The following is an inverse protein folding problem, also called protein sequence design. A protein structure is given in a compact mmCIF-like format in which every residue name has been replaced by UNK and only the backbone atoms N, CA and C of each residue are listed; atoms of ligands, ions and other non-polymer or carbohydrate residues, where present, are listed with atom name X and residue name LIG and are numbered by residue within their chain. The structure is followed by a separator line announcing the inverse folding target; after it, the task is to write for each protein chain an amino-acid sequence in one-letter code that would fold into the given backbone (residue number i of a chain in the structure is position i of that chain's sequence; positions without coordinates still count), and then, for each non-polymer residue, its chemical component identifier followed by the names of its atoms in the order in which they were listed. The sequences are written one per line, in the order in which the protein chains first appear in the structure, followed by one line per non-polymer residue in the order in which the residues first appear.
data_IF_725816292860
#
_entry.id   IF_725816292860
#
_cell.length_a   1.000
_cell.length_b   1.000
_cell.length_c   1.000
_cell.angle_alpha   90.00
_cell.angle_beta   90.00
_cell.angle_gamma   90.00
#
_symmetry.space_group_name_H-M   'P 1'
#
loop_
_entity.id
_entity.type
_entity.pdbx_description
1 polymer ?
#
# COMPACT_ATOMS: atom_id res chain seq x y z
N UNK A 1 18.97 -3.88 22.01
CA UNK A 1 17.19 -3.04 21.49
C UNK A 1 16.73 -2.99 22.44
N UNK A 2 16.49 -0.87 22.59
CA UNK A 2 15.44 -1.28 23.29
C UNK A 2 14.01 -0.90 23.13
N UNK A 3 12.42 -1.15 23.03
CA UNK A 3 11.51 -1.44 22.67
C UNK A 3 10.89 -0.17 22.84
N UNK A 4 10.52 0.30 21.70
CA UNK A 4 9.92 1.82 22.41
C UNK A 4 8.18 1.23 22.67
N UNK A 5 7.98 2.38 23.96
CA UNK A 5 6.82 2.16 24.54
C UNK A 5 5.70 2.32 23.88
N UNK A 6 5.81 2.75 22.34
CA UNK A 6 4.61 2.57 21.57
C UNK A 6 4.85 1.70 20.24
N UNK A 7 5.60 0.99 19.98
CA UNK A 7 5.87 0.00 19.58
C UNK A 7 4.59 -1.30 19.89
N UNK A 8 4.47 -2.50 18.94
CA UNK A 8 4.04 -3.77 19.13
C UNK A 8 4.69 -4.19 19.91
N UNK A 9 4.02 -5.21 21.24
CA UNK A 9 4.77 -6.16 22.46
C UNK A 9 5.22 -7.41 21.87
N UNK A 10 6.65 -7.43 22.32
CA UNK A 10 6.88 -8.18 21.69
C UNK A 10 6.60 -9.76 22.40
N UNK A 11 5.25 -9.66 22.78
CA UNK A 11 5.09 -10.81 23.60
C UNK A 11 3.74 -11.47 22.46
N UNK A 12 3.41 -10.64 21.06
CA UNK A 12 2.28 -11.16 20.20
C UNK A 12 1.02 -10.56 21.17
N UNK A 13 0.84 -10.01 21.65
CA UNK A 13 -0.84 -9.82 21.75
C UNK A 13 -1.54 -8.78 21.50
N UNK A 14 -0.78 -8.33 20.49
CA UNK A 14 -1.68 -7.39 19.81
C UNK A 14 -1.43 -5.87 20.15
N UNK A 15 -1.00 -5.35 21.17
CA UNK A 15 -1.38 -4.39 22.27
C UNK A 15 0.24 -3.56 21.88
N UNK A 16 0.08 -2.17 21.91
CA UNK A 16 1.19 -1.72 22.71
C UNK A 16 2.07 -1.62 23.55
N UNK A 17 3.65 -2.00 23.66
CA UNK A 17 4.51 -2.45 24.26
C UNK A 17 4.28 -1.98 26.26
N UNK A 18 3.81 -0.63 25.87
CA UNK A 18 3.43 0.52 27.29
C UNK A 18 2.22 -0.29 27.55
N UNK A 19 1.49 -0.94 26.92
CA UNK A 19 -0.38 -0.95 27.45
C UNK A 19 -0.35 -2.84 27.78
N UNK A 20 0.67 -3.14 27.55
CA UNK A 20 0.95 -5.06 27.50
C UNK A 20 2.36 -5.32 28.32
N UNK A 21 3.33 -5.78 28.18
CA UNK A 21 4.58 -6.21 28.80
C UNK A 21 5.56 -4.92 29.79
N UNK A 22 5.35 -3.70 29.07
CA UNK A 22 6.11 -2.68 29.73
C UNK A 22 6.17 -2.41 31.44
N UNK A 23 4.60 -3.10 31.85
CA UNK A 23 3.84 -2.27 33.18
C UNK A 23 4.60 -3.72 34.23
N UNK A 24 5.29 -4.91 33.31
CA UNK A 24 5.89 -6.25 34.35
C UNK A 24 7.46 -5.95 34.56
N UNK A 25 7.90 -5.29 32.77
CA UNK A 25 8.88 -5.16 32.98
C UNK A 25 9.89 -4.13 33.74
N UNK A 26 9.04 -2.80 34.30
CA UNK A 26 9.39 -1.64 34.80
C UNK A 26 9.30 -2.33 35.93
N UNK A 27 8.38 -2.77 36.59
CA UNK A 27 8.43 -3.63 37.52
C UNK A 27 9.50 -4.46 38.47
N UNK A 28 10.15 -5.16 37.43
CA UNK A 28 11.19 -6.10 37.86
C UNK A 28 12.28 -5.08 37.74
N UNK A 29 12.33 -4.03 37.09
CA UNK A 29 13.66 -3.03 37.07
C UNK A 29 13.30 -2.26 38.21
N UNK A 30 12.84 -1.67 38.72
CA UNK A 30 12.31 -1.21 40.08
C UNK A 30 12.39 -2.12 40.99
N UNK A 31 11.95 -3.26 41.88
CA UNK A 31 12.23 -4.13 42.57
C UNK A 31 14.31 -4.43 42.62
N UNK A 32 14.65 -4.07 41.25
CA UNK A 32 16.31 -4.09 41.37
C UNK A 32 16.99 -2.79 41.72
N UNK A 33 16.45 -1.59 41.57
CA UNK A 33 16.82 -0.84 41.62
C UNK A 33 17.71 -0.27 43.35
N UNK A 34 16.78 -0.21 44.02
CA UNK A 34 17.29 0.25 45.83
C UNK A 34 15.90 0.15 46.39
N UNK A 35 15.67 -0.46 47.56
CA UNK A 35 16.50 -1.23 48.28
C UNK A 35 17.94 -1.35 48.43
N UNK A 36 18.06 -0.06 48.55
CA UNK A 36 19.34 0.58 48.85
C UNK A 36 18.90 2.14 49.25
N UNK A 37 18.53 2.20 50.67
CA UNK A 37 18.27 3.17 51.64
C UNK A 37 17.41 4.33 51.12
N UNK A 38 15.99 4.64 51.57
CA UNK A 38 15.20 4.03 53.23
C UNK A 38 14.20 4.46 52.33
N UNK A 39 12.80 2.97 53.10
CA UNK A 39 11.48 3.27 52.85
C UNK A 39 11.19 3.18 54.51
N UNK A 40 10.25 3.58 55.20
CA UNK A 40 8.47 3.05 55.27
C UNK A 40 7.34 3.50 54.74
N UNK A 41 6.42 3.33 54.52
CA UNK A 41 5.11 2.47 54.82
C UNK A 41 4.15 3.62 55.27
N UNK A 42 3.18 3.74 54.77
CA UNK A 42 1.84 3.36 55.30
C UNK A 42 0.76 3.29 54.43
N UNK A 43 -0.27 3.29 54.75
CA UNK A 43 -1.52 2.10 54.40
C UNK A 43 -2.76 3.67 54.00
N UNK A 44 -3.44 3.42 53.02
CA UNK A 44 -4.22 4.00 51.88
C UNK A 44 -5.45 4.17 52.63
N UNK A 45 -6.12 5.52 52.65
CA UNK A 45 -7.57 5.75 53.23
C UNK A 45 -8.20 6.52 52.45
N UNK A 46 -9.28 6.02 52.32
CA UNK A 46 -10.58 6.11 51.24
C UNK A 46 -11.15 7.40 50.94
N UNK A 47 -10.99 7.78 49.57
CA UNK A 47 -11.78 8.81 49.14
C UNK A 47 -12.93 8.99 49.71
N UNK A 48 -13.36 10.35 50.42
CA UNK A 48 -14.77 10.87 50.52
C UNK A 48 -14.54 12.48 50.75
N UNK A 49 -15.34 12.90 49.67
CA UNK A 49 -15.09 15.07 50.33
C UNK A 49 -14.54 15.76 49.30
N UNK A 50 -14.87 17.05 49.06
CA UNK A 50 -14.58 17.78 47.32
C UNK A 50 -13.37 18.23 47.16
N UNK A 51 -12.66 18.00 46.01
CA UNK A 51 -11.84 18.85 45.21
C UNK A 51 -11.71 20.12 45.19
N UNK A 52 -12.19 21.13 46.57
CA UNK A 52 -11.48 22.65 46.71
C UNK A 52 -10.02 22.53 46.94
N UNK A 53 -9.37 23.58 46.24
CA UNK A 53 -7.78 23.52 46.62
C UNK A 53 -6.66 22.60 45.51
N UNK A 54 -6.54 22.47 44.32
CA UNK A 54 -5.16 22.91 44.29
C UNK A 54 -5.39 23.36 42.90
N UNK A 55 -5.50 24.35 42.70
CA UNK A 55 -5.17 26.05 41.82
C UNK A 55 -3.73 25.88 41.69
N UNK A 56 -2.62 25.26 41.42
CA UNK A 56 -1.62 25.35 41.06
C UNK A 56 -1.77 25.55 39.81
N UNK A 57 -1.55 27.23 39.20
CA UNK A 57 -1.21 27.31 37.97
C UNK A 57 0.00 27.01 37.34
N UNK A 58 0.08 26.06 36.56
CA UNK A 58 1.11 25.94 35.76
C UNK A 58 1.29 26.64 35.01
N UNK A 59 1.92 27.81 35.03
CA UNK A 59 1.93 29.10 33.98
C UNK A 59 2.29 28.06 32.59
N UNK A 60 1.50 28.50 31.80
CA UNK A 60 1.94 27.83 30.27
C UNK A 60 3.10 28.95 29.44
N UNK A 61 4.01 28.21 29.12
CA UNK A 61 5.15 28.94 28.45
C UNK A 61 4.72 30.28 27.60
N UNK A 62 5.25 31.39 28.02
CA UNK A 62 4.51 32.41 27.03
C UNK A 62 4.04 31.85 25.56
N UNK A 63 3.63 32.03 24.83
CA UNK A 63 3.79 31.42 23.40
C UNK A 63 4.25 32.98 22.84
N UNK A 64 5.09 32.15 21.49
CA UNK A 64 5.95 33.24 20.92
C UNK A 64 4.89 33.99 20.10
N UNK A 65 5.34 35.25 19.63
CA UNK A 65 4.46 35.99 18.81
C UNK A 65 4.43 35.45 17.49
N UNK A 66 5.15 34.88 16.63
CA UNK A 66 4.77 34.14 15.44
C UNK A 66 4.02 33.41 15.81
N UNK A 67 4.13 32.44 16.81
CA UNK A 67 2.94 30.84 17.37
C UNK A 67 1.50 31.61 17.00
N UNK A 68 1.59 33.08 17.81
CA UNK A 68 -0.04 33.11 18.20
C UNK A 68 -0.50 34.02 16.71
N UNK A 69 0.55 34.39 15.81
CA UNK A 69 0.34 34.57 14.38
C UNK A 69 -0.32 33.61 13.28
N UNK A 70 0.46 32.63 13.34
CA UNK A 70 -0.16 31.31 12.95
C UNK A 70 -1.23 30.74 13.28
N UNK A 71 -1.32 30.41 14.94
CA UNK A 71 -2.52 29.90 15.47
C UNK A 71 -4.17 30.78 14.85
N UNK A 72 -3.74 32.57 14.53
CA UNK A 72 -4.42 33.44 14.50
C UNK A 72 -5.15 32.90 12.97
N UNK A 73 -4.28 33.20 11.75
CA UNK A 73 -4.26 32.64 10.17
C UNK A 73 -4.88 31.24 10.49
N UNK A 74 -4.60 30.32 11.05
CA UNK A 74 -4.88 29.13 10.67
C UNK A 74 -6.45 28.70 11.12
N UNK A 75 -6.60 29.73 12.42
CA UNK A 75 -8.17 30.12 12.69
C UNK A 75 -9.57 30.75 12.10
N UNK A 76 -8.84 31.17 10.65
CA UNK A 76 -9.14 32.40 9.93
C UNK A 76 -9.09 31.40 8.67
N UNK A 77 -7.99 30.42 8.47
CA UNK A 77 -7.85 29.44 6.96
C UNK A 77 -9.00 28.78 7.28
N UNK A 78 -9.07 27.42 8.60
CA UNK A 78 -10.34 26.57 9.12
C UNK A 78 -11.83 27.20 8.51
N UNK A 79 -12.33 28.44 8.61
CA UNK A 79 -13.89 28.59 8.21
C UNK A 79 -13.48 28.91 6.72
N UNK A 80 -12.69 28.90 6.35
CA UNK A 80 -12.46 30.19 4.54
C UNK A 80 -13.23 28.70 3.65
N UNK A 81 -13.56 29.66 2.99
CA UNK A 81 -14.02 28.94 1.48
C UNK A 81 -12.64 28.79 0.85
N UNK A 82 -13.09 27.10 0.12
CA UNK A 82 -12.00 26.89 -0.97
C UNK A 82 -10.82 27.92 -1.68
N UNK A 83 -11.95 28.80 -2.18
CA UNK A 83 -11.34 30.08 -2.77
C UNK A 83 -10.73 30.69 -2.06
N UNK A 84 -10.93 31.16 -0.79
CA UNK A 84 -10.57 32.22 0.36
C UNK A 84 -9.50 31.12 0.84
N UNK A 85 -9.27 29.97 0.94
CA UNK A 85 -7.64 28.99 1.31
C UNK A 85 -6.81 29.20 0.24
N UNK A 86 -7.51 29.29 -0.81
CA UNK A 86 -6.56 29.36 -2.09
C UNK A 86 -5.77 30.54 -2.15
N UNK A 87 -6.41 31.68 -1.94
CA UNK A 87 -6.02 32.79 -1.63
C UNK A 87 -5.14 33.81 -0.66
N UNK A 88 -6.03 33.18 0.72
CA UNK A 88 -5.19 33.45 2.04
C UNK A 88 -3.64 32.19 1.93
N UNK A 89 -3.55 30.89 1.45
CA UNK A 89 -2.27 30.09 1.54
C UNK A 89 -1.26 31.09 0.19
N UNK A 90 -2.00 31.53 -0.74
CA UNK A 90 -0.67 31.99 -1.86
C UNK A 90 -0.54 33.42 -1.45
N UNK A 91 -1.67 34.55 -0.40
CA UNK A 91 -0.57 35.66 -0.02
C UNK A 91 -0.06 35.25 1.57
N UNK A 92 -0.19 33.99 2.13
CA UNK A 92 0.78 33.60 3.25
C UNK A 92 2.30 33.98 2.78
N UNK A 93 2.19 32.67 1.86
CA UNK A 93 3.40 32.54 0.85
C UNK A 93 4.37 33.21 0.10
N UNK A 94 3.63 34.37 -0.08
CA UNK A 94 4.35 35.23 -0.61
C UNK A 94 4.83 36.60 0.22
N UNK A 95 4.15 36.73 1.33
CA UNK A 95 4.43 37.90 1.97
C UNK A 95 5.22 37.11 3.29
N UNK A 96 5.45 36.03 3.68
CA UNK A 96 6.22 35.27 4.66
C UNK A 96 8.07 35.70 4.27
N UNK A 97 8.59 36.60 4.77
CA UNK A 97 9.93 36.40 4.37
C UNK A 97 10.95 34.87 4.21
N UNK A 98 10.56 34.04 5.41
CA UNK A 98 10.93 32.77 5.40
C UNK A 98 9.84 32.34 5.94
N UNK A 99 9.49 30.75 4.95
CA UNK A 99 8.57 30.16 5.57
C UNK A 99 9.33 28.62 5.71
N UNK A 100 9.01 27.92 7.21
CA UNK A 100 9.05 26.54 7.43
C UNK A 100 8.91 25.46 6.75
N UNK A 101 9.65 24.28 6.61
CA UNK A 101 8.60 23.39 5.77
C UNK A 101 8.25 22.87 6.08
N UNK A 102 7.43 22.43 7.12
CA UNK A 102 6.06 22.53 7.97
C UNK A 102 4.99 22.83 7.59
N UNK A 103 5.59 24.16 7.33
CA UNK A 103 4.04 24.94 7.19
C UNK A 103 3.82 25.53 5.48
N UNK A 104 4.75 24.95 5.00
CA UNK A 104 4.56 25.15 3.72
C UNK A 104 4.09 23.69 3.38
N UNK A 105 4.58 22.52 3.65
CA UNK A 105 3.55 21.07 3.71
C UNK A 105 1.90 21.79 4.27
N UNK A 106 1.60 21.37 5.10
CA UNK A 106 0.00 21.73 5.97
C UNK A 106 -0.85 22.83 4.97
N UNK A 107 -0.05 23.99 4.52
CA UNK A 107 -0.92 25.26 3.45
C UNK A 107 -1.05 24.30 2.15
N UNK A 108 -0.04 23.97 1.62
CA UNK A 108 -0.64 22.98 0.45
C UNK A 108 -1.45 21.53 0.64
N UNK A 109 -0.59 20.83 1.72
CA UNK A 109 -1.87 19.90 1.77
C UNK A 109 -3.08 20.25 1.85
N UNK A 110 -3.69 21.34 2.49
CA UNK A 110 -4.73 21.34 3.19
C UNK A 110 -5.60 22.12 1.45
N UNK A 111 -4.70 22.21 0.67
CA UNK A 111 -5.54 22.59 -0.53
C UNK A 111 -5.71 21.55 -1.58
N UNK A 112 -4.76 20.22 -1.49
CA UNK A 112 -5.07 18.79 -2.30
C UNK A 112 -6.74 18.56 -2.36
N UNK A 113 -7.76 19.25 -2.08
CA UNK A 113 -9.38 18.88 -2.43
C UNK A 113 -9.23 19.68 -3.62
N UNK A 114 -9.06 20.73 -4.01
CA UNK A 114 -8.52 21.33 -5.48
C UNK A 114 -8.64 20.23 -6.55
N UNK A 115 -8.13 19.20 -6.34
CA UNK A 115 -7.73 18.25 -7.66
C UNK A 115 -9.24 17.42 -7.42
N UNK A 116 -10.04 17.03 -6.44
CA UNK A 116 -11.33 17.06 -6.73
C UNK A 116 -12.37 17.31 -7.56
N UNK A 117 -12.04 18.53 -7.79
CA UNK A 117 -12.99 19.75 -8.15
C UNK A 117 -12.29 20.15 -9.79
N UNK A 118 -11.11 18.98 -10.02
CA UNK A 118 -10.71 19.14 -11.28
C UNK A 118 -9.39 20.59 -11.66
N UNK A 119 -9.41 21.16 -10.18
CA UNK A 119 -8.61 22.65 -9.92
C UNK A 119 -7.00 22.00 -10.31
N UNK A 120 -6.66 20.78 -10.62
CA UNK A 120 -5.18 20.45 -10.66
C UNK A 120 -4.24 21.48 -10.88
N UNK A 121 -4.57 22.23 -12.13
CA UNK A 121 -3.69 23.56 -12.43
C UNK A 121 -3.54 24.20 -11.14
N UNK A 122 -4.58 25.03 -10.32
CA UNK A 122 -4.39 25.60 -9.23
C UNK A 122 -3.72 24.98 -8.05
N UNK A 123 -3.91 23.94 -7.84
CA UNK A 123 -3.00 23.32 -7.00
C UNK A 123 -1.38 23.07 -6.92
N UNK A 124 -1.54 22.97 -8.01
CA UNK A 124 0.30 22.66 -9.20
C UNK A 124 0.76 24.35 -8.70
N UNK A 125 -0.27 25.09 -9.15
CA UNK A 125 0.31 26.53 -8.87
C UNK A 125 0.97 27.13 -7.36
N UNK A 126 0.47 26.68 -6.06
CA UNK A 126 0.54 26.71 -5.11
C UNK A 126 2.03 26.02 -4.98
N UNK A 127 2.14 25.33 -5.33
CA UNK A 127 3.31 23.97 -5.20
C UNK A 127 4.79 24.79 -5.78
N UNK A 128 4.68 25.48 -7.54
CA UNK A 128 5.22 26.15 -7.71
C UNK A 128 5.94 27.29 -6.88
N UNK A 129 4.84 28.01 -6.80
CA UNK A 129 4.89 28.95 -5.60
C UNK A 129 5.92 29.44 -4.78
N UNK A 130 5.64 28.19 -3.93
CA UNK A 130 6.75 27.49 -2.17
C UNK A 130 7.68 27.18 -3.43
N UNK A 131 8.09 26.54 -4.51
CA UNK A 131 9.53 26.48 -4.84
C UNK A 131 10.35 27.86 -4.87
N UNK A 132 9.66 28.54 -5.60
CA UNK A 132 9.86 29.76 -6.56
C UNK A 132 10.65 30.97 -5.22
N UNK A 133 9.32 30.85 -3.95
CA UNK A 133 9.70 31.85 -2.94
C UNK A 133 10.45 31.44 -1.76
N UNK A 134 10.35 30.06 -1.71
CA UNK A 134 10.67 29.46 -0.35
C UNK A 134 11.42 28.25 -0.68
N UNK A 135 12.33 28.15 -1.58
CA UNK A 135 13.24 26.85 -2.07
C UNK A 135 13.88 26.21 -1.14
N UNK A 136 14.38 26.28 0.28
CA UNK A 136 14.64 25.59 1.40
C UNK A 136 13.57 24.59 1.76
N UNK A 137 12.20 25.64 2.34
CA UNK A 137 10.62 24.85 2.90
C UNK A 137 10.50 24.05 1.86
N UNK A 138 10.78 24.27 0.50
CA UNK A 138 10.36 23.25 -0.75
C UNK A 138 11.35 21.89 -0.21
N UNK A 139 12.73 21.78 -0.18
CA UNK A 139 13.38 21.17 -0.29
C UNK A 139 13.48 20.46 1.03
N UNK A 140 12.68 20.99 2.32
CA UNK A 140 12.76 20.34 3.46
C UNK A 140 11.97 19.13 2.82
N UNK A 141 10.59 19.25 2.53
CA UNK A 141 9.81 18.62 2.11
C UNK A 141 9.30 18.08 0.72
N UNK A 142 10.60 18.12 0.25
CA UNK A 142 9.97 17.44 -1.85
C UNK A 142 9.61 16.48 -2.02
N UNK A 143 9.68 15.44 -1.03
CA UNK A 143 9.09 14.26 -1.09
C UNK A 143 7.89 13.96 -1.15
N UNK A 144 7.27 15.19 -0.77
CA UNK A 144 5.87 15.28 -0.85
C UNK A 144 5.02 16.55 -1.92
N UNK A 145 5.71 17.60 -2.19
CA UNK A 145 5.32 18.12 -3.37
C UNK A 145 5.85 17.94 -4.37
N UNK A 146 7.23 16.94 -4.68
CA UNK A 146 7.24 16.04 -5.95
C UNK A 146 6.48 14.78 -5.93
N UNK A 147 5.88 14.21 -5.15
CA UNK A 147 4.91 13.04 -5.26
C UNK A 147 3.46 14.17 -5.71
N UNK A 148 3.43 14.70 -4.81
CA UNK A 148 1.56 15.75 -5.64
C UNK A 148 1.91 15.90 -7.18
N UNK A 149 3.22 16.84 -7.49
CA UNK A 149 3.76 16.96 -9.26
C UNK A 149 3.22 15.84 -9.69
N UNK A 150 3.65 14.13 -9.39
CA UNK A 150 3.51 13.21 -10.20
C UNK A 150 2.05 13.15 -10.13
N UNK A 151 0.99 13.05 -9.35
CA UNK A 151 -0.27 12.73 -9.18
C UNK A 151 -0.91 13.43 -10.34
N UNK A 152 -0.71 15.33 -10.08
CA UNK A 152 -0.99 16.17 -11.21
C UNK A 152 -1.42 15.60 -12.13
N UNK A 153 0.38 15.33 -12.80
CA UNK A 153 0.94 15.04 -14.41
C UNK A 153 -0.33 13.34 -14.27
N UNK A 154 0.14 12.49 -13.66
CA UNK A 154 -0.99 11.54 -14.26
C UNK A 154 -2.61 11.68 -14.07
N UNK A 155 -3.51 12.63 -13.28
CA UNK A 155 -4.60 13.40 -13.63
C UNK A 155 -4.80 13.87 -14.88
N UNK A 156 -3.82 15.03 -15.22
CA UNK A 156 -4.18 15.72 -16.45
C UNK A 156 -3.60 14.91 -17.38
N UNK A 157 -2.81 13.80 -17.44
CA UNK A 157 -1.87 13.64 -18.44
C UNK A 157 -1.01 14.00 -19.51
N UNK A 158 -0.30 14.68 -18.49
CA UNK A 158 0.42 15.69 -18.71
C UNK A 158 2.37 14.66 -18.54
N UNK A 159 3.31 15.43 -18.90
CA UNK A 159 4.74 14.99 -19.13
C UNK A 159 4.73 14.58 -17.67
N UNK A 160 5.06 13.08 -17.43
CA UNK A 160 5.30 12.67 -15.87
C UNK A 160 7.01 12.01 -15.59
N UNK A 161 7.48 12.10 -16.36
CA UNK A 161 9.41 11.23 -16.35
C UNK A 161 9.70 12.53 -15.43
N UNK A 162 10.04 13.72 -15.86
CA UNK A 162 10.33 15.05 -14.75
C UNK A 162 10.43 14.88 -13.72
N UNK A 163 8.80 14.85 -13.20
CA UNK A 163 8.47 15.02 -11.69
C UNK A 163 8.70 13.73 -11.10
N UNK A 164 8.91 12.81 -11.55
CA UNK A 164 8.88 11.13 -11.17
C UNK A 164 9.84 11.03 -10.86
N UNK A 165 11.11 11.43 -11.65
CA UNK A 165 12.73 11.85 -11.26
C UNK A 165 13.26 12.70 -10.26
N UNK A 166 12.44 13.78 -10.23
CA UNK A 166 12.30 14.64 -8.70
C UNK A 166 11.83 13.87 -7.90
N UNK A 167 10.73 13.46 -7.70
CA UNK A 167 10.44 12.59 -6.17
C UNK A 167 11.59 11.28 -5.95
N UNK A 168 12.23 10.78 -7.53
CA UNK A 168 13.11 9.62 -6.90
C UNK A 168 14.61 10.19 -6.41
N UNK A 169 15.25 11.74 -6.16
CA UNK A 169 16.04 12.27 -5.90
C UNK A 169 15.51 12.21 -3.89
N UNK A 170 14.22 12.05 -4.09
CA UNK A 170 14.18 12.42 -2.09
C UNK A 170 13.47 10.65 -1.50
N UNK A 171 13.09 9.68 -2.60
CA UNK A 171 12.51 8.93 -2.16
C UNK A 171 13.03 7.91 -1.06
N UNK A 172 14.13 7.69 -0.52
CA UNK A 172 14.76 7.44 0.51
C UNK A 172 14.50 8.31 2.24
N UNK A 173 14.12 9.28 1.53
CA UNK A 173 13.65 10.19 3.07
C UNK A 173 11.79 10.30 3.03
N UNK A 174 11.21 9.96 2.20
CA UNK A 174 9.72 9.39 1.59
C UNK A 174 9.44 7.78 1.41
N UNK A 175 9.99 7.02 2.12
CA UNK A 175 9.90 5.97 1.43
C UNK A 175 8.38 5.20 0.93
N UNK A 176 7.42 5.44 2.26
CA UNK A 176 6.47 5.07 2.05
C UNK A 176 4.99 5.86 1.28
N UNK A 177 5.22 6.96 1.14
CA UNK A 177 5.09 8.20 -0.19
C UNK A 177 5.68 7.57 -1.61
N UNK A 178 6.84 7.15 -1.81
CA UNK A 178 7.45 6.69 -2.88
C UNK A 178 6.88 5.20 -3.21
N UNK A 179 6.32 4.78 -2.16
CA UNK A 179 5.40 3.54 -2.48
C UNK A 179 4.30 3.61 -3.18
N UNK A 180 3.28 4.47 -2.67
CA UNK A 180 1.97 4.78 -2.88
C UNK A 180 2.26 5.47 -4.34
N UNK A 181 3.41 6.44 -4.81
CA UNK A 181 3.72 6.67 -6.11
C UNK A 181 3.76 5.65 -6.81
N UNK A 182 4.54 4.67 -6.95
CA UNK A 182 4.57 3.27 -7.48
C UNK A 182 3.21 2.83 -7.64
N UNK A 183 2.31 2.50 -7.06
CA UNK A 183 1.54 1.72 -7.28
C UNK A 183 0.66 2.72 -7.75
N UNK A 184 0.80 3.91 -7.64
CA UNK A 184 -0.25 4.37 -8.31
C UNK A 184 0.24 4.42 -9.89
N UNK A 185 1.25 4.93 -10.26
CA UNK A 185 2.20 4.78 -11.48
C UNK A 185 1.88 3.41 -12.45
N UNK A 186 1.97 1.89 -10.98
CA UNK A 186 1.57 0.88 -11.90
C UNK A 186 -0.05 0.74 -11.99
N UNK A 187 -0.83 1.40 -11.67
CA UNK A 187 -1.81 1.47 -11.81
C UNK A 187 -2.54 1.73 -13.30
N UNK A 188 -1.35 2.74 -13.45
CA UNK A 188 -1.77 3.52 -14.69
C UNK A 188 -0.78 3.33 -16.05
N UNK A 189 0.06 2.42 -16.25
CA UNK A 189 0.74 1.64 -16.66
C UNK A 189 2.12 2.22 -17.42
N UNK A 190 2.57 3.72 -16.69
CA UNK A 190 3.96 4.14 -17.12
C UNK A 190 4.89 3.46 -16.71
N UNK A 191 5.42 2.17 -17.37
CA UNK A 191 6.04 1.22 -17.10
C UNK A 191 7.86 1.82 -17.29
N UNK A 192 7.81 2.61 -18.21
CA UNK A 192 9.95 2.53 -18.78
C UNK A 192 10.03 4.13 -17.71
N UNK A 193 9.07 5.27 -17.47
CA UNK A 193 8.85 6.19 -16.52
C UNK A 193 9.16 5.46 -15.19
N UNK A 194 8.09 4.67 -15.00
CA UNK A 194 8.96 4.26 -13.20
C UNK A 194 10.05 3.16 -12.88
N UNK A 195 10.57 2.38 -14.40
CA UNK A 195 11.75 1.72 -14.30
C UNK A 195 12.94 2.75 -14.15
N UNK A 196 12.77 3.76 -14.97
CA UNK A 196 13.99 5.15 -14.49
C UNK A 196 13.82 5.57 -13.27
N UNK A 197 12.80 5.68 -12.45
CA UNK A 197 12.22 6.55 -11.48
C UNK A 197 12.99 5.83 -10.65
N UNK A 198 12.71 4.17 -10.40
CA UNK A 198 13.31 3.49 -9.52
C UNK A 198 14.68 3.22 -9.19
N UNK A 199 15.43 2.87 -10.49
CA UNK A 199 16.70 2.89 -11.02
C UNK A 199 17.48 4.04 -10.70
N UNK A 200 16.89 5.63 -10.41
CA UNK A 200 17.38 6.58 -9.88
C UNK A 200 17.46 6.64 -8.09
N UNK A 201 16.19 6.17 -7.59
CA UNK A 201 16.15 6.24 -6.25
C UNK A 201 16.83 5.14 -5.52
N UNK A 202 17.06 3.95 -5.87
CA UNK A 202 17.63 2.63 -5.70
C UNK A 202 18.99 2.56 -4.41
N UNK A 203 19.59 3.64 -5.28
CA UNK A 203 21.05 3.58 -4.85
C UNK A 203 21.05 4.32 -3.15
N UNK A 204 20.10 5.67 -2.85
CA UNK A 204 20.07 6.04 -1.43
C UNK A 204 19.14 5.08 -0.97
N UNK A 205 18.20 4.48 -1.25
CA UNK A 205 17.58 3.75 -0.51
C UNK A 205 17.75 2.33 -0.25
N UNK A 206 18.71 1.54 -1.15
CA UNK A 206 19.43 0.39 -0.15
C UNK A 206 20.72 1.00 0.82
N UNK A 207 21.34 2.15 0.67
CA UNK A 207 22.14 2.85 1.45
C UNK A 207 21.88 2.97 3.05
N UNK A 208 20.29 3.67 2.80
CA UNK A 208 19.47 3.93 4.53
C UNK A 208 19.58 2.82 5.13
N UNK A 209 19.93 3.01 6.34
CA UNK A 209 19.67 1.93 7.39
C UNK A 209 18.68 2.05 8.28
N UNK A 210 17.58 3.31 8.34
CA UNK A 210 16.86 3.35 9.09
C UNK A 210 15.34 3.17 8.18
N UNK A 211 15.70 2.72 6.68
CA UNK A 211 14.58 1.88 6.01
C UNK A 211 14.43 0.20 6.34
N UNK A 212 13.45 -0.29 6.53
CA UNK A 212 13.22 -1.41 7.21
C UNK A 212 13.83 -2.70 6.08
N UNK A 213 14.43 -3.97 6.46
CA UNK A 213 15.16 -4.31 5.23
C UNK A 213 13.88 -5.25 4.50
N UNK A 214 12.93 -5.43 5.06
CA UNK A 214 11.34 -5.75 4.32
C UNK A 214 11.26 -4.60 3.04
N UNK A 215 10.99 -3.76 3.33
CA UNK A 215 10.52 -2.85 2.59
C UNK A 215 11.73 -2.52 0.88
N UNK A 216 13.34 -3.06 1.48
CA UNK A 216 14.00 -2.81 0.33
C UNK A 216 13.67 -4.13 -0.28
N UNK A 217 13.45 -5.16 0.39
CA UNK A 217 13.55 -6.84 -0.15
C UNK A 217 11.86 -6.06 -1.29
N UNK A 218 10.97 -5.35 -1.23
CA UNK A 218 9.57 -5.34 -1.64
C UNK A 218 9.74 -4.57 -2.87
N UNK A 219 10.53 -3.25 -2.32
CA UNK A 219 10.75 -2.30 -3.79
C UNK A 219 11.94 -3.46 -4.80
N UNK A 220 12.52 -4.27 -4.40
CA UNK A 220 13.68 -4.33 -5.07
C UNK A 220 12.82 -5.78 -5.71
N UNK A 221 11.29 -6.05 -5.18
CA UNK A 221 11.15 -7.55 -5.94
C UNK A 221 9.94 -6.68 -7.28
N UNK A 222 9.29 -5.45 -6.66
CA UNK A 222 8.66 -4.91 -7.62
C UNK A 222 10.18 -4.14 -8.60
N UNK A 223 11.41 -4.00 -8.62
CA UNK A 223 12.13 -3.56 -9.50
C UNK A 223 12.04 -4.72 -10.41
N UNK A 224 12.38 -5.94 -9.85
CA UNK A 224 12.78 -6.89 -10.75
C UNK A 224 11.81 -7.55 -11.39
N UNK A 225 10.11 -7.69 -11.08
CA UNK A 225 9.03 -7.38 -12.07
C UNK A 225 9.30 -6.46 -13.16
N UNK A 226 9.14 -5.21 -12.61
CA UNK A 226 9.16 -4.21 -13.99
C UNK A 226 10.46 -4.39 -14.65
N UNK A 227 11.79 -4.81 -14.45
CA UNK A 227 12.74 -5.15 -15.25
C UNK A 227 12.18 -6.08 -16.43
N UNK A 228 11.98 -7.28 -15.73
CA UNK A 228 11.23 -8.40 -16.52
C UNK A 228 10.28 -7.76 -17.75
N UNK A 229 9.10 -6.90 -17.01
CA UNK A 229 8.23 -6.11 -18.10
C UNK A 229 8.73 -5.91 -19.03
N UNK A 230 9.58 -4.90 -18.66
CA UNK A 230 10.34 -3.70 -19.63
C UNK A 230 10.90 -5.16 -20.92
N UNK A 231 12.01 -5.49 -20.39
CA UNK A 231 11.89 -6.63 -21.26
C UNK A 231 11.82 -7.54 -22.37
N UNK A 232 10.89 -7.98 -21.38
CA UNK A 232 9.77 -9.07 -22.24
C UNK A 232 9.19 -8.52 -23.52
N UNK A 233 8.66 -6.76 -22.95
CA UNK A 233 7.54 -5.86 -24.17
C UNK A 233 9.07 -5.13 -25.35
N UNK A 234 10.22 -5.39 -25.25
CA UNK A 234 11.41 -5.43 -26.12
C UNK A 234 11.25 -6.68 -26.88
N UNK A 235 11.92 -7.60 -26.02
CA UNK A 235 12.21 -8.90 -26.77
C UNK A 235 11.28 -10.18 -26.02
N UNK A 236 9.76 -10.48 -26.56
CA UNK A 236 9.14 -11.10 -26.99
C UNK A 236 10.07 -12.44 -25.89
N UNK A 237 11.17 -13.02 -26.71
CA UNK A 237 11.40 -14.19 -26.52
C UNK A 237 12.62 -14.26 -25.32
N UNK A 238 12.72 -13.26 -24.78
CA UNK A 238 13.71 -12.54 -23.69
C UNK A 238 14.42 -14.05 -22.59
N UNK A 239 15.79 -14.44 -22.84
CA UNK A 239 16.75 -15.41 -22.08
C UNK A 239 16.70 -15.07 -20.80
N UNK A 240 16.67 -16.05 -19.99
CA UNK A 240 17.23 -16.21 -18.55
C UNK A 240 18.06 -15.72 -18.02
N UNK A 241 19.55 -15.80 -19.01
CA UNK A 241 20.47 -15.59 -19.13
C UNK A 241 21.16 -14.62 -20.09
N UNK A 242 20.20 -13.51 -20.70
CA UNK A 242 20.15 -12.28 -21.38
C UNK A 242 21.33 -11.52 -20.61
N UNK A 243 22.40 -10.96 -21.33
CA UNK A 243 23.05 -10.25 -20.59
C UNK A 243 22.86 -8.62 -19.78
N UNK A 244 21.89 -8.43 -20.70
CA UNK A 244 21.18 -6.99 -20.77
C UNK A 244 20.10 -6.84 -19.44
N UNK A 245 19.67 -7.96 -19.68
CA UNK A 245 18.36 -8.11 -18.28
C UNK A 245 19.38 -8.13 -16.80
N UNK A 246 20.60 -9.49 -17.30
CA UNK A 246 21.49 -9.59 -15.97
C UNK A 246 21.86 -8.52 -15.59
N UNK A 247 22.34 -7.80 -16.09
CA UNK A 247 22.95 -6.11 -15.87
C UNK A 247 22.03 -5.04 -15.01
N UNK A 248 20.85 -5.11 -15.72
CA UNK A 248 20.00 -4.37 -15.26
C UNK A 248 19.23 -4.86 -13.76
N UNK A 249 19.09 -5.74 -13.69
CA UNK A 249 18.52 -6.17 -12.28
C UNK A 249 19.36 -6.81 -11.25
N UNK A 250 20.67 -6.56 -11.42
CA UNK A 250 22.12 -7.28 -10.57
C UNK A 250 21.86 -6.38 -9.05
N UNK A 251 21.16 -5.67 -9.27
CA UNK A 251 21.02 -4.23 -8.37
C UNK A 251 19.94 -5.10 -6.84
N UNK A 252 19.18 -5.50 -7.68
CA UNK A 252 17.91 -5.95 -7.03
C UNK A 252 17.72 -7.19 -6.86
N UNK A 253 18.87 -8.21 -6.98
CA UNK A 253 18.74 -9.57 -6.57
C UNK A 253 19.32 -9.83 -4.69
N UNK A 254 18.14 -9.64 -4.29
CA UNK A 254 18.52 -9.23 -2.34
C UNK A 254 18.43 -10.73 -1.75
N UNK A 255 17.36 -11.48 -2.62
CA UNK A 255 17.28 -12.87 -1.92
C UNK A 255 17.83 -14.58 -2.78
N UNK A 256 18.88 -14.88 -1.69
CA UNK A 256 19.49 -16.20 -2.58
C UNK A 256 18.95 -17.64 -1.96
N UNK A 257 18.95 -18.24 -3.27
CA UNK A 257 18.25 -19.48 -3.19
C UNK A 257 17.08 -20.06 -3.77
N UNK A 258 16.36 -18.93 -3.90
CA UNK A 258 14.88 -18.64 -4.79
C UNK A 258 15.18 -18.07 -5.92
N UNK A 259 15.53 -18.81 -7.42
CA UNK A 259 15.09 -17.57 -8.45
C UNK A 259 14.23 -17.21 -9.03
N UNK A 260 12.98 -16.53 -7.90
CA UNK A 260 11.36 -17.05 -8.43
C UNK A 260 11.18 -15.76 -10.20
N UNK A 261 12.81 -15.21 -10.28
CA UNK A 261 12.89 -14.19 -11.74
C UNK A 261 12.74 -15.28 -12.89
N UNK A 262 13.48 -16.29 -12.43
CA UNK A 262 13.67 -17.36 -13.87
C UNK A 262 12.17 -18.01 -14.31
N UNK A 263 11.47 -18.27 -13.34
CA UNK A 263 10.30 -18.97 -13.69
C UNK A 263 9.62 -18.05 -14.29
N UNK A 264 9.72 -16.62 -13.72
CA UNK A 264 9.08 -15.54 -14.31
C UNK A 264 8.86 -15.66 -15.80
N UNK A 265 10.15 -15.02 -16.24
CA UNK A 265 10.52 -15.10 -17.69
C UNK A 265 10.03 -16.18 -18.52
N UNK A 266 10.01 -17.18 -18.07
CA UNK A 266 10.03 -18.71 -18.64
C UNK A 266 8.58 -19.00 -18.83
N UNK A 267 7.03 -18.37 -17.79
CA UNK A 267 6.16 -18.12 -18.09
C UNK A 267 5.50 -16.74 -18.84
N UNK A 268 6.40 -15.95 -18.75
CA UNK A 268 6.22 -14.64 -19.49
C UNK A 268 6.47 -14.56 -20.73
N UNK A 269 7.25 -15.35 -21.33
CA UNK A 269 8.18 -15.86 -22.37
C UNK A 269 7.42 -17.28 -23.30
N UNK A 270 6.30 -17.40 -22.65
CA UNK A 270 5.08 -18.83 -23.56
C UNK A 270 6.11 -20.56 -23.15
N UNK A 271 7.42 -20.25 -22.28
CA UNK A 271 8.66 -21.26 -22.68
C UNK A 271 7.89 -22.24 -21.70
N UNK A 272 7.55 -21.92 -20.29
CA UNK A 272 6.50 -22.58 -19.41
C UNK A 272 5.42 -22.22 -19.23
N UNK A 273 4.67 -23.61 -19.50
CA UNK A 273 3.08 -23.28 -19.18
C UNK A 273 2.38 -24.62 -18.12
N UNK A 274 3.02 -23.85 -17.14
CA UNK A 274 2.19 -24.96 -15.93
C UNK A 274 0.58 -25.27 -16.19
N UNK A 275 0.19 -26.74 -16.18
CA UNK A 275 -0.88 -27.69 -16.36
C UNK A 275 -1.28 -27.34 -15.17
N UNK A 276 -2.23 -26.88 -14.15
CA UNK A 276 -2.38 -27.11 -12.81
C UNK A 276 -3.36 -28.14 -12.39
N UNK A 277 -3.66 -28.80 -11.54
CA UNK A 277 -4.67 -29.34 -10.57
C UNK A 277 -4.99 -29.13 -9.27
N UNK A 278 -6.14 -29.48 -9.02
CA UNK A 278 -6.57 -29.39 -7.63
C UNK A 278 -5.95 -29.33 -6.40
N UNK A 279 -5.37 -30.43 -6.80
CA UNK A 279 -4.72 -30.94 -5.40
C UNK A 279 -3.39 -30.80 -5.23
N UNK A 280 -2.85 -29.87 -5.73
CA UNK A 280 -1.37 -29.27 -5.85
C UNK A 280 -1.32 -27.82 -5.18
N UNK A 281 -3.27 -27.17 -4.75
CA UNK A 281 -3.16 -26.19 -3.80
C UNK A 281 -4.26 -26.60 -2.48
N UNK A 282 -3.99 -28.13 -1.99
CA UNK A 282 -4.69 -28.07 -1.09
C UNK A 282 -3.93 -27.54 0.31
N UNK A 283 -4.10 -27.28 1.50
CA UNK A 283 -3.83 -26.36 2.30
C UNK A 283 -3.09 -27.59 3.22
N UNK A 284 -1.70 -27.51 3.27
CA UNK A 284 -1.08 -28.15 4.25
C UNK A 284 0.11 -28.43 3.29
N UNK A 285 0.88 -29.22 4.00
CA UNK A 285 2.36 -29.58 3.00
C UNK A 285 3.73 -28.95 3.09
N UNK A 286 3.98 -28.89 1.83
CA UNK A 286 5.33 -28.33 1.51
C UNK A 286 5.03 -26.59 1.00
N UNK A 287 5.13 -25.69 2.40
CA UNK A 287 4.56 -24.42 2.26
C UNK A 287 4.80 -23.80 1.33
N UNK A 288 6.68 -24.03 1.55
CA UNK A 288 7.27 -23.13 -0.02
C UNK A 288 7.07 -23.70 -1.37
N UNK A 289 6.64 -24.84 -1.61
CA UNK A 289 6.38 -25.10 -3.14
C UNK A 289 5.00 -25.21 -3.24
N UNK A 290 4.03 -24.73 -2.06
CA UNK A 290 3.12 -24.09 -2.65
C UNK A 290 2.96 -22.61 -2.53
N UNK A 291 3.34 -21.97 -2.07
CA UNK A 291 4.05 -20.20 -2.21
C UNK A 291 4.32 -20.50 -3.48
N UNK A 292 5.15 -21.22 -4.18
CA UNK A 292 5.81 -21.30 -5.67
C UNK A 292 4.72 -21.40 -6.59
N UNK A 293 3.87 -22.34 -6.24
CA UNK A 293 2.91 -22.36 -7.31
C UNK A 293 1.70 -21.86 -7.46
N UNK A 294 2.01 -21.09 -6.15
CA UNK A 294 0.73 -19.62 -6.30
C UNK A 294 0.87 -18.66 -6.73
N UNK A 295 2.45 -18.46 -6.72
CA UNK A 295 3.37 -17.24 -7.25
C UNK A 295 3.10 -17.36 -9.07
N UNK A 296 3.45 -18.82 -9.18
CA UNK A 296 3.59 -18.89 -10.94
C UNK A 296 1.95 -19.09 -11.47
N UNK A 297 0.97 -19.75 -10.47
CA UNK A 297 -0.64 -19.53 -11.13
C UNK A 297 -0.77 -17.89 -11.01
N UNK A 298 -0.32 -17.20 -10.46
CA UNK A 298 -0.55 -15.54 -10.07
C UNK A 298 0.12 -14.75 -11.54
N UNK A 299 0.93 -15.60 -12.05
CA UNK A 299 2.19 -14.51 -13.37
C UNK A 299 1.33 -15.32 -14.64
N UNK A 300 0.59 -16.31 -14.58
CA UNK A 300 0.06 -16.79 -15.78
C UNK A 300 -1.02 -16.28 -15.37
N UNK A 301 -2.04 -15.28 -14.42
CA UNK A 301 -3.28 -14.74 -14.41
C UNK A 301 -3.09 -13.31 -14.88
N UNK A 302 -2.13 -12.71 -14.36
CA UNK A 302 -1.27 -11.34 -15.50
C UNK A 302 -1.47 -11.64 -16.68
N UNK A 303 -0.73 -12.30 -17.25
CA UNK A 303 -0.91 -12.50 -18.84
C UNK A 303 -2.68 -12.54 -19.15
N UNK A 304 -3.11 -13.79 -18.59
CA UNK A 304 -4.76 -13.66 -18.69
C UNK A 304 -4.99 -12.30 -18.91
N UNK A 305 -4.93 -11.60 -17.71
CA UNK A 305 -5.71 -10.59 -17.53
C UNK A 305 -5.51 -9.14 -18.96
N UNK A 306 -4.11 -9.42 -18.85
CA UNK A 306 -3.54 -8.57 -20.61
C UNK A 306 -4.61 -9.21 -21.47
N UNK A 307 -4.54 -10.17 -22.25
CA UNK A 307 -4.25 -10.76 -23.02
C UNK A 307 -5.75 -11.27 -23.49
N UNK A 308 -6.76 -10.89 -22.12
CA UNK A 308 -8.23 -11.83 -22.34
C UNK A 308 -8.96 -10.41 -22.03
N UNK A 309 -8.70 -9.85 -20.81
CA UNK A 309 -9.26 -8.75 -20.32
C UNK A 309 -8.83 -7.44 -21.00
N UNK A 310 -7.73 -6.93 -21.60
CA UNK A 310 -7.65 -6.23 -22.34
C UNK A 310 -6.52 -5.10 -21.05
N UNK A 311 -6.47 -5.34 -19.95
CA UNK A 311 -5.90 -5.02 -18.28
C UNK A 311 -4.77 -4.38 -19.02
N UNK A 312 -3.82 -3.06 -19.08
CA UNK A 312 -2.45 -2.78 -18.96
C UNK A 312 -2.06 -3.30 -17.87
N UNK A 313 -0.58 -3.49 -18.33
CA UNK A 313 0.48 -4.46 -17.91
C UNK A 313 0.55 -4.29 -16.44
N UNK A 314 1.24 -3.08 -16.22
CA UNK A 314 1.69 -2.98 -14.76
C UNK A 314 0.64 -3.30 -13.58
N UNK A 315 -0.85 -2.86 -14.30
CA UNK A 315 -2.22 -2.91 -13.85
C UNK A 315 -2.55 -4.30 -13.17
N UNK A 316 -2.38 -4.90 -14.12
CA UNK A 316 -2.33 -6.62 -14.08
C UNK A 316 -1.21 -6.98 -13.29
N UNK A 317 -0.30 -6.62 -13.52
CA UNK A 317 1.12 -7.37 -12.12
C UNK A 317 0.48 -6.79 -10.89
N UNK A 318 0.09 -5.16 -10.50
CA UNK A 318 -0.65 -5.04 -9.01
C UNK A 318 -1.52 -6.03 -8.82
N UNK A 319 -2.58 -5.96 -9.89
CA UNK A 319 -3.36 -6.54 -9.16
C UNK A 319 -3.03 -8.63 -8.63
N UNK A 320 -1.67 -9.27 -9.59
CA UNK A 320 -1.28 -10.51 -9.53
C UNK A 320 -0.84 -10.23 -8.00
N UNK A 321 0.15 -9.22 -7.84
CA UNK A 321 0.50 -8.85 -6.56
C UNK A 321 -0.16 -9.12 -5.42
N UNK A 322 -1.01 -8.42 -5.30
CA UNK A 322 -2.26 -8.31 -4.29
C UNK A 322 -2.59 -9.47 -4.07
N UNK A 323 -2.97 -10.14 -5.20
CA UNK A 323 -3.67 -11.30 -4.89
C UNK A 323 -3.31 -13.00 -4.74
N UNK A 324 -2.10 -12.56 -5.14
CA UNK A 324 -1.04 -13.56 -4.93
C UNK A 324 -0.66 -13.10 -2.89
N UNK A 325 -0.29 -12.13 -2.52
CA UNK A 325 -0.35 -11.54 -1.11
C UNK A 325 -1.45 -12.62 -0.37
N UNK A 326 -2.97 -12.25 -0.99
CA UNK A 326 -3.85 -12.54 0.10
C UNK A 326 -3.83 -14.04 -0.21
N UNK A 327 -3.55 -14.84 -1.27
CA UNK A 327 -4.15 -15.87 -1.31
C UNK A 327 -2.71 -16.84 0.10
N UNK A 328 -1.72 -16.35 -0.53
CA UNK A 328 -0.56 -17.16 0.76
C UNK A 328 -0.85 -16.41 2.35
N UNK A 329 -1.32 -15.44 2.56
CA UNK A 329 -2.03 -15.18 3.97
C UNK A 329 -2.61 -15.60 4.49
N UNK A 330 -4.18 -16.12 3.54
CA UNK A 330 -5.09 -16.78 3.85
C UNK A 330 -4.49 -18.43 3.98
N UNK A 331 -3.68 -19.18 3.17
CA UNK A 331 -2.92 -20.52 3.24
C UNK A 331 -2.42 -20.26 5.11
N UNK A 332 -1.53 -19.02 5.09
CA UNK A 332 -1.21 -19.29 6.62
C UNK A 332 -2.22 -19.32 7.64
N UNK A 333 -3.11 -18.31 7.52
CA UNK A 333 -3.87 -18.38 8.38
C UNK A 333 -4.59 -19.76 8.93
N UNK A 334 -5.42 -20.37 7.73
CA UNK A 334 -5.71 -21.90 7.50
C UNK A 334 -5.01 -22.55 8.40
N UNK A 335 -3.55 -23.01 7.75
CA UNK A 335 -2.94 -23.73 8.66
C UNK A 335 -2.31 -23.48 9.91
N UNK A 336 -2.33 -22.71 10.31
CA UNK A 336 -2.35 -21.95 11.51
C UNK A 336 -3.54 -22.40 12.80
N UNK A 337 -4.67 -22.09 12.00
CA UNK A 337 -6.17 -22.75 12.53
C UNK A 337 -6.26 -24.14 12.81
N UNK A 338 -5.86 -25.14 11.82
CA UNK A 338 -5.95 -26.40 11.85
C UNK A 338 -5.32 -27.28 13.31
N UNK A 339 -5.63 -27.59 13.94
CA UNK A 339 -5.11 -28.47 15.13
C UNK A 339 -4.45 -29.94 13.92
N UNK A 340 -3.94 -30.74 14.97
CA UNK A 340 -2.84 -31.96 13.94
C UNK A 340 -3.95 -32.97 13.66
N UNK A 341 -5.43 -33.39 13.97
CA UNK A 341 -6.36 -34.24 13.51
C UNK A 341 -7.18 -33.62 12.55
N UNK A 342 -6.98 -32.20 12.03
CA UNK A 342 -7.92 -31.70 11.30
C UNK A 342 -6.56 -31.61 9.99
N UNK A 343 -5.40 -31.55 9.60
CA UNK A 343 -4.37 -31.86 9.13
C UNK A 343 -4.13 -33.11 8.47
N UNK A 344 -4.77 -34.34 9.87
CA UNK A 344 -4.86 -35.57 8.81
C UNK A 344 -5.85 -36.10 7.87
N UNK A 345 -6.82 -35.32 8.19
CA UNK A 345 -8.42 -35.70 7.51
C UNK A 345 -8.26 -34.53 6.42
N UNK A 346 -7.46 -33.77 5.93
CA UNK A 346 -7.35 -33.87 4.99
C UNK A 346 -6.10 -33.57 3.58
N UNK A 347 -5.69 -34.28 4.35
CA UNK A 347 -4.73 -35.22 3.42
C UNK A 347 -5.34 -36.90 2.91
N UNK A 348 -6.62 -37.48 3.70
CA UNK A 348 -7.13 -38.53 3.21
C UNK A 348 -8.42 -37.69 2.61
N UNK A 349 -8.57 -36.93 1.56
CA UNK A 349 -9.78 -36.29 0.63
C UNK A 349 -9.12 -35.65 -0.46
N UNK A 350 -8.07 -36.49 -1.06
CA UNK A 350 -8.00 -36.25 -2.39
C UNK A 350 -8.46 -36.54 -3.48
N UNK A 351 -9.60 -37.26 -3.28
CA UNK A 351 -10.63 -37.09 -4.53
C UNK A 351 -11.02 -36.17 -4.59
N UNK A 352 -10.98 -35.59 -6.26
CA UNK A 352 -10.98 -34.69 -6.87
C UNK A 352 -12.95 -34.26 -6.69
N UNK A 353 -13.22 -34.67 -6.08
CA UNK A 353 -14.93 -34.87 -5.55
C UNK A 353 -15.31 -33.84 -4.90
N UNK A 354 -14.30 -32.94 -3.93
CA UNK A 354 -14.82 -32.05 -2.94
C UNK A 354 -14.55 -30.54 -3.35
N UNK A 355 -15.17 -29.61 -2.58
CA UNK A 355 -14.96 -27.89 -2.80
C UNK A 355 -13.26 -27.62 -3.20
N UNK A 356 -13.42 -26.43 -4.02
CA UNK A 356 -12.18 -26.29 -4.44
C UNK A 356 -11.49 -25.97 -2.99
N UNK A 357 -9.78 -26.06 -3.19
CA UNK A 357 -8.92 -25.31 -2.29
C UNK A 357 -9.10 -23.93 -2.11
N UNK A 358 -9.04 -23.47 -3.76
CA UNK A 358 -9.60 -22.03 -3.67
C UNK A 358 -10.82 -21.50 -3.02
N UNK A 359 -11.74 -22.03 -3.10
CA UNK A 359 -13.31 -21.76 -2.17
C UNK A 359 -12.98 -21.88 -1.10
N UNK A 360 -12.34 -22.85 -0.47
CA UNK A 360 -11.76 -22.80 1.18
C UNK A 360 -11.00 -21.69 1.96
N UNK A 361 -9.88 -20.52 0.78
CA UNK A 361 -9.40 -19.46 0.94
C UNK A 361 -9.81 -18.00 0.99
N UNK A 362 -10.64 -18.24 -0.54
CA UNK A 362 -11.41 -16.97 -0.79
C UNK A 362 -12.43 -16.71 -0.66
N UNK A 363 -13.09 -16.33 0.33
CA UNK A 363 -14.54 -16.15 0.80
C UNK A 363 -14.71 -14.40 0.26
N UNK A 364 -16.26 -14.08 0.20
CA UNK A 364 -16.44 -12.39 -0.07
C UNK A 364 -16.27 -12.28 1.12
N UNK A 365 -16.54 -12.18 2.27
CA UNK A 365 -15.93 -11.63 3.92
C UNK A 365 -14.65 -11.84 3.70
N UNK A 366 -13.74 -12.27 3.32
CA UNK A 366 -11.97 -12.43 3.78
C UNK A 366 -11.70 -11.76 2.66
N UNK A 367 -12.10 -11.47 1.65
CA UNK A 367 -11.91 -10.51 -0.11
C UNK A 367 -12.41 -9.19 1.00
N UNK A 368 -13.49 -8.75 1.82
CA UNK A 368 -13.66 -7.67 2.24
C UNK A 368 -12.78 -6.98 3.06
N UNK A 369 -12.46 -8.24 3.98
CA UNK A 369 -11.72 -7.62 4.85
C UNK A 369 -9.67 -7.20 4.68
N UNK A 370 -10.10 -7.89 3.48
CA UNK A 370 -7.93 -7.67 2.50
C UNK A 370 -8.19 -6.13 2.25
N UNK A 371 -9.17 -5.88 1.64
CA UNK A 371 -9.62 -4.78 0.83
C UNK A 371 -9.59 -3.75 2.05
N UNK A 372 -10.68 -3.45 3.01
CA UNK A 372 -10.26 -2.92 3.64
C UNK A 372 -9.10 -2.71 4.79
N UNK A 373 -8.37 -3.59 5.24
CA UNK A 373 -6.74 -3.79 5.13
C UNK A 373 -5.74 -2.61 4.77
N UNK A 374 -6.17 -2.80 3.42
CA UNK A 374 -5.29 -1.60 2.53
C UNK A 374 -5.73 -0.30 2.35
N UNK A 375 -7.04 -0.27 3.11
CA UNK A 375 -7.45 1.48 3.51
C UNK A 375 -7.28 1.69 4.58
N UNK A 376 -6.51 0.99 5.30
CA UNK A 376 -6.12 1.82 7.17
C UNK A 376 -5.72 3.11 7.13
N UNK A 377 -6.04 3.47 7.85
CA UNK A 377 -5.76 5.05 8.24
C UNK A 377 -4.29 5.84 8.12
N UNK A 378 -3.55 5.00 8.51
CA UNK A 378 -2.02 5.07 8.71
C UNK A 378 -1.59 4.71 7.51
N UNK A 379 -1.76 3.97 6.61
CA UNK A 379 -0.75 3.65 5.46
C UNK A 379 -1.56 3.22 3.72
N UNK A 380 -3.08 4.59 3.92
CA UNK A 380 -3.98 3.65 2.73
C UNK A 380 -2.97 3.55 1.09
N UNK A 381 -3.19 2.65 0.41
CA UNK A 381 -2.71 1.81 -0.67
C UNK A 381 -4.20 1.68 -1.44
N UNK A 382 -4.84 3.12 -1.73
CA UNK A 382 -6.00 3.22 -2.73
C UNK A 382 -6.18 2.65 -3.96
N UNK A 383 -4.70 2.38 -4.88
CA UNK A 383 -4.59 2.22 -5.74
C UNK A 383 -4.08 0.17 -5.71
N UNK A 384 -3.50 -0.21 -4.47
CA UNK A 384 -3.53 -1.38 -4.27
C UNK A 384 -5.04 -2.01 -4.13
N UNK A 385 -5.80 -1.57 -3.68
CA UNK A 385 -7.52 -1.75 -3.18
C UNK A 385 -8.01 -1.64 -4.53
N UNK A 386 -7.44 -0.97 -5.25
CA UNK A 386 -8.25 -0.75 -6.68
C UNK A 386 -7.88 -2.02 -7.53
N UNK A 387 -6.79 -2.01 -7.70
CA UNK A 387 -6.81 -3.34 -8.70
C UNK A 387 -6.71 -4.72 -7.76
N UNK A 388 -7.43 -5.07 -6.58
CA UNK A 388 -7.19 -6.14 -6.20
C UNK A 388 -8.95 -6.09 -6.22
N UNK A 389 -9.32 -4.87 -5.63
CA UNK A 389 -10.92 -4.77 -5.83
C UNK A 389 -11.75 -5.24 -7.10
N UNK A 390 -10.59 -5.07 -8.50
CA UNK A 390 -10.78 -5.05 -9.80
C UNK A 390 -11.04 -6.68 -10.24
N UNK A 391 -9.66 -6.95 -9.83
CA UNK A 391 -9.08 -8.31 -9.57
C UNK A 391 -9.51 -9.58 -9.51
N UNK A 392 -10.16 -9.08 -7.79
CA UNK A 392 -11.07 -10.57 -7.27
C UNK A 392 -11.65 -11.43 -8.07
N UNK A 393 -12.92 -10.59 -9.51
CA UNK A 393 -14.09 -11.29 -9.81
C UNK A 393 -12.93 -11.84 -11.23
N UNK A 394 -12.14 -11.37 -11.61
CA UNK A 394 -11.64 -11.99 -13.03
C UNK A 394 -10.53 -13.20 -12.31
N UNK A 395 -10.05 -12.68 -11.24
CA UNK A 395 -9.37 -14.17 -10.75
C UNK A 395 -10.26 -15.74 -10.33
N UNK A 396 -11.22 -15.19 -9.94
CA UNK A 396 -12.31 -16.32 -10.07
C UNK A 396 -12.57 -16.97 -11.37
N UNK A 397 -12.92 -16.09 -12.24
CA UNK A 397 -13.32 -16.28 -13.53
C UNK A 397 -12.55 -17.11 -14.24
N UNK A 398 -10.90 -16.79 -13.96
CA UNK A 398 -9.51 -17.37 -14.35
C UNK A 398 -9.27 -18.37 -13.48
N UNK A 399 -9.43 -18.95 -12.27
CA UNK A 399 -9.34 -20.10 -11.66
C UNK A 399 -10.59 -21.33 -12.00
N UNK A 400 -11.79 -20.36 -12.55
CA UNK A 400 -13.20 -21.42 -13.36
C UNK A 400 -12.39 -22.46 -14.51
N UNK A 401 -11.67 -21.21 -15.37
CA UNK A 401 -11.48 -21.58 -16.39
C UNK A 401 -10.37 -22.75 -16.61
N UNK A 402 -9.34 -22.32 -15.51
CA UNK A 402 -8.10 -23.60 -15.58
C UNK A 402 -8.99 -24.91 -14.72
N UNK A 403 -10.29 -25.04 -14.23
CA UNK A 403 -10.61 -26.04 -13.44
C UNK A 403 -10.30 -26.07 -12.10
N UNK A 404 -10.18 -25.49 -11.34
CA UNK A 404 -9.25 -25.08 -10.46
C UNK A 404 -10.57 -24.58 -9.13
N UNK A 405 -11.17 -23.88 -10.07
CA UNK A 405 -12.46 -23.42 -9.18
C UNK A 405 -13.91 -23.98 -9.42
N UNK A 406 -15.08 -24.49 -9.05
CA UNK A 406 -16.03 -24.77 -9.70
C UNK A 406 -17.29 -23.67 -10.05
N UNK A 407 -17.78 -23.86 -11.36
CA UNK A 407 -18.15 -22.43 -11.84
C UNK A 407 -19.80 -21.98 -11.00
N UNK A 408 -19.90 -22.83 -9.91
CA UNK A 408 -21.11 -22.55 -9.44
C UNK A 408 -20.39 -21.76 -7.64
N UNK A 409 -19.38 -22.24 -7.63
CA UNK A 409 -18.60 -21.66 -6.38
C UNK A 409 -18.44 -20.20 -6.94
N UNK A 410 -17.89 -20.07 -8.02
CA UNK A 410 -17.13 -18.96 -8.97
C UNK A 410 -18.43 -17.65 -8.59
N UNK A 411 -19.74 -18.42 -9.17
CA UNK A 411 -21.38 -17.62 -9.68
C UNK A 411 -21.15 -17.31 -7.89
N UNK A 412 -21.33 -18.16 -6.95
CA UNK A 412 -21.82 -17.99 -5.09
C UNK A 412 -20.86 -16.74 -5.32
N UNK A 413 -19.44 -17.00 -5.55
CA UNK A 413 -18.50 -15.67 -4.74
C UNK A 413 -18.14 -14.39 -5.26
N UNK A 414 -18.70 -14.23 -6.35
CA UNK A 414 -19.09 -12.88 -7.01
C UNK A 414 -20.32 -12.16 -6.67
N UNK A 415 -21.32 -13.13 -6.55
CA UNK A 415 -22.86 -12.54 -5.47
C UNK A 415 -22.77 -11.98 -4.57
N UNK A 416 -21.98 -12.66 -3.79
CA UNK A 416 -21.53 -12.50 -2.55
C UNK A 416 -20.71 -11.34 -2.09
N UNK A 417 -19.31 -11.14 -3.14
CA UNK A 417 -18.30 -10.15 -3.25
C UNK A 417 -19.23 -9.09 -3.36
N UNK A 418 -19.88 -9.00 -4.61
CA UNK A 418 -20.61 -7.34 -5.49
C UNK A 418 -20.91 -6.54 -3.69
N UNK A 419 -22.16 -7.61 -3.15
CA UNK A 419 -22.74 -6.69 -2.41
C UNK A 419 -21.88 -6.11 -0.67
N UNK A 420 -20.80 -7.02 -0.63
CA UNK A 420 -19.59 -6.84 0.56
C UNK A 420 -19.53 -5.11 0.24
N UNK A 421 -18.56 -5.36 -1.77
CA UNK A 421 -17.58 -3.93 -1.72
C UNK A 421 -18.36 -3.22 -2.66
N UNK A 422 -19.26 -2.85 -2.15
CA UNK A 422 -19.93 -1.68 -2.99
C UNK A 422 -20.12 -0.27 -2.44
N UNK A 423 -19.29 -0.32 -1.10
CA UNK A 423 -18.65 1.11 -0.53
C UNK A 423 -17.68 0.88 -0.84
N UNK A 424 -16.87 -0.27 -1.27
CA UNK A 424 -15.12 0.29 -2.31
C UNK A 424 -14.92 1.54 -2.77
N UNK A 425 -15.57 2.14 -3.99
CA UNK A 425 -15.03 3.24 -4.81
C UNK A 425 -15.50 4.44 -3.53
N UNK A 426 -16.91 4.67 -2.58
CA UNK A 426 -16.59 6.00 -1.55
C UNK A 426 -15.41 5.61 -1.08
N UNK A 427 -14.74 4.52 -0.17
CA UNK A 427 -14.16 4.20 0.87
C UNK A 427 -12.34 4.63 0.39
N UNK A 428 -12.24 4.24 -1.31
CA UNK A 428 -11.53 4.37 -2.17
C UNK A 428 -10.91 6.22 -2.57
N UNK A 429 -12.41 6.81 -2.62
CA UNK A 429 -12.32 8.18 -3.10
C UNK A 429 -12.23 9.09 -1.88
N UNK A 430 -12.13 8.32 -0.57
CA UNK A 430 -11.63 9.33 0.69
C UNK A 430 -9.84 9.22 1.04
N UNK A 431 -9.79 8.64 0.06
CA UNK A 431 -8.03 8.89 0.03
C UNK A 431 -7.24 9.03 -1.40
N UNK A 432 -7.98 9.39 -2.64
CA UNK A 432 -7.72 9.66 -3.46
C UNK A 432 -8.50 11.02 -4.21
N UNK A 433 -7.42 12.05 -4.85
CA UNK A 433 -8.09 12.99 -5.63
C UNK A 433 -8.50 12.47 -7.35
N UNK A 434 -8.66 11.15 -7.18
CA UNK A 434 -8.72 10.79 -8.91
C UNK A 434 -10.18 10.13 -9.18
N UNK A 435 -11.02 11.00 -9.62
CA UNK A 435 -11.91 10.97 -10.01
C UNK A 435 -12.58 9.75 -11.19
N UNK A 436 -11.31 9.82 -11.90
CA UNK A 436 -11.38 8.55 -13.27
C UNK A 436 -10.85 7.03 -12.82
N UNK A 437 -10.20 6.62 -11.41
CA UNK A 437 -10.47 5.31 -10.42
C UNK A 437 -11.80 5.59 -10.07
N UNK A 438 -12.46 6.50 -9.09
CA UNK A 438 -13.85 6.47 -8.31
C UNK A 438 -14.58 5.72 -9.25
N UNK A 439 -14.65 6.82 -10.55
CA UNK A 439 -16.03 5.96 -11.19
C UNK A 439 -15.81 5.30 -11.81
N UNK A 440 -14.39 4.16 -12.77
CA UNK A 440 -14.44 3.33 -13.03
C UNK A 440 -14.70 2.24 -11.84
N UNK A 441 -14.64 2.18 -10.57
CA UNK A 441 -14.68 1.56 -9.51
C UNK A 441 -16.66 1.12 -9.50
N UNK A 442 -17.06 2.51 -9.87
CA UNK A 442 -18.58 2.55 -9.50
C UNK A 442 -18.95 1.46 -10.76
N UNK A 443 -18.66 1.88 -11.94
CA UNK A 443 -19.14 1.26 -12.75
C UNK A 443 -18.85 -0.27 -12.62
N UNK A 444 -18.01 -0.41 -12.34
CA UNK A 444 -17.14 -1.96 -12.47
C UNK A 444 -18.20 -2.75 -11.21
N UNK A 445 -18.39 -2.13 -10.11
CA UNK A 445 -19.48 -2.79 -9.53
C UNK A 445 -20.39 -2.86 -9.67
N UNK A 446 -21.40 -1.79 -10.42
CA UNK A 446 -22.57 -1.74 -10.62
C UNK A 446 -22.77 -3.31 -11.63
N UNK A 447 -21.51 -3.31 -12.82
CA UNK A 447 -21.86 -4.24 -13.21
C UNK A 447 -21.84 -5.72 -13.08
N UNK A 448 -20.99 -6.10 -11.73
CA UNK A 448 -21.31 -7.29 -10.83
C UNK A 448 -22.64 -7.22 -10.34
N UNK A 449 -23.48 -6.22 -10.48
CA UNK A 449 -24.93 -6.78 -9.82
C UNK A 449 -26.33 -7.38 -10.91
N UNK A 450 -25.35 -6.67 -12.24
CA UNK A 450 -26.82 -6.93 -12.77
C UNK A 450 -26.14 -8.74 -13.90
N UNK A 451 -25.38 -9.49 -13.73
CA UNK A 451 -25.19 -10.61 -13.19
C UNK A 451 -24.37 -11.43 -14.87
N UNK A 452 -23.79 -10.09 -15.88
CA UNK A 452 -23.44 -10.89 -16.87
C UNK A 452 -22.29 -9.92 -17.48
N UNK A 453 -21.39 -8.67 -16.71
CA UNK A 453 -20.84 -8.22 -17.24
C UNK A 453 -19.48 -8.60 -17.29
N UNK A 454 -18.30 -8.90 -18.24
CA UNK A 454 -16.89 -8.42 -18.05
C UNK A 454 -16.32 -7.41 -17.68
N UNK A 455 -15.57 -7.66 -16.69
CA UNK A 455 -14.48 -6.74 -16.32
C UNK A 455 -13.99 -6.21 -17.18
N UNK A 456 -14.10 -5.17 -18.09
CA UNK A 456 -13.15 -4.97 -18.89
C UNK A 456 -12.82 -3.90 -18.43
N UNK A 457 -11.45 -2.88 -18.69
CA UNK A 457 -11.00 -1.84 -18.59
C UNK A 457 -11.61 -1.14 -19.71
N UNK A 458 -12.23 0.11 -19.72
CA UNK A 458 -12.50 0.76 -20.61
C UNK A 458 -10.96 1.51 -21.34
N UNK A 459 -10.80 1.42 -22.49
CA UNK A 459 -9.15 2.05 -22.74
C UNK A 459 -9.86 3.62 -23.84
N UNK A 460 -10.11 4.08 -22.46
CA UNK A 460 -10.05 5.63 -23.09
C UNK A 460 -8.72 6.47 -22.16
N UNK A 461 -7.71 6.26 -22.53
CA UNK A 461 -7.32 7.34 -22.79
C UNK A 461 -6.59 8.15 -23.57
N UNK A 462 -6.81 9.56 -24.10
CA UNK A 462 -6.81 10.28 -25.28
C UNK A 462 -4.89 10.34 -25.42
#
# INVERSE_FOLDING_TARGET
MKIGRNEPCPCNSGKKYKKCCWTKDAAADAARASHRQLEPSFDEPTLTEPHEAIKAKVERPKKDPEGERWESFWKRYEKASLDEKLWLAKGAIESEPELDGGVAFDLVESLSSLQHYGRVSDFGAVIDLVEQRHPDAFQAEAHWFDSWRVENALLTGTELRAPLMALAKSAAKGIDEFFRIVHRVMFYDHLDELVDAINAAWPAIKKDNNIMPYGKAELADIALGLEIEKHVKGNPSLAQDDAAFLAATKAYRLRDGFPWWQDYIEIRTGRLQPIWKRHEFVIGGDVAKWVQRVFLLTVQFSMWLWERRSWPRLRAELARFELCLFVCDRHDEKNKAGGPKARKHRQDSLDNQGPSPFAALISPESADRFLAGQLDMFCPGPYRAAAAGLGFPCFIDFLVELGLMDNGEGVSFKKGYSKRVKQLPKGIGGFTGDPRLVAELEAAMTGLEGGGGQVGVTAEQP
#
